data_IF_913173116598
#
_entry.id   IF_913173116598
#
_cell.length_a   1.000
_cell.length_b   1.000
_cell.length_c   1.000
_cell.angle_alpha   90.00
_cell.angle_beta   90.00
_cell.angle_gamma   90.00
#
_symmetry.space_group_name_H-M   'P 1'
#
loop_
_entity.id
_entity.type
_entity.pdbx_description
1 polymer ?
#
# COMPACT_ATOMS: atom_id res chain seq x y z
N UNK A 1 3.87 11.05 3.95
CA UNK A 1 3.36 12.43 3.91
C UNK A 1 4.14 13.45 4.92
N UNK A 2 4.61 14.71 4.02
CA UNK A 2 5.60 15.66 4.44
C UNK A 2 4.93 16.28 5.76
N UNK A 3 3.95 16.38 5.98
CA UNK A 3 3.20 17.57 7.21
C UNK A 3 2.63 16.14 8.34
N UNK A 4 3.44 14.61 8.61
CA UNK A 4 3.24 13.75 9.46
C UNK A 4 3.51 13.82 10.93
N UNK A 5 4.54 14.71 11.15
CA UNK A 5 4.83 15.13 12.28
C UNK A 5 3.75 15.49 13.53
N UNK A 6 3.06 16.95 12.15
CA UNK A 6 2.28 18.06 12.51
C UNK A 6 1.22 17.45 13.01
N UNK A 7 0.54 16.54 11.74
CA UNK A 7 -0.78 15.85 11.93
C UNK A 7 -0.62 14.84 12.81
N UNK A 8 0.01 14.15 13.33
CA UNK A 8 0.45 13.37 14.50
C UNK A 8 0.82 13.83 15.87
N UNK A 9 0.93 14.95 15.94
CA UNK A 9 0.84 15.95 17.13
C UNK A 9 -0.71 16.39 17.43
N UNK A 10 -1.39 16.87 16.10
CA UNK A 10 -2.28 17.42 16.57
C UNK A 10 -4.13 15.90 16.60
N UNK A 11 -3.36 14.65 16.02
CA UNK A 11 -4.16 13.98 16.67
C UNK A 11 -4.05 13.40 17.89
N UNK A 12 -2.76 13.62 18.51
CA UNK A 12 -2.75 12.93 20.04
C UNK A 12 -3.06 14.28 20.80
N UNK A 13 -3.20 15.23 20.25
CA UNK A 13 -3.47 16.69 21.03
C UNK A 13 -5.61 16.40 21.80
N UNK A 14 -5.83 15.59 20.43
CA UNK A 14 -7.82 15.89 20.37
C UNK A 14 -8.21 14.47 20.49
N UNK A 15 -7.65 13.51 20.93
CA UNK A 15 -8.04 11.90 21.17
C UNK A 15 -8.66 11.94 21.99
N UNK A 16 -9.49 11.23 22.48
CA UNK A 16 -10.19 10.56 21.67
C UNK A 16 -11.12 10.86 20.72
N UNK A 17 -11.12 10.07 19.32
CA UNK A 17 -12.18 10.30 18.36
C UNK A 17 -12.83 9.32 18.31
N UNK A 18 -14.65 9.94 18.40
CA UNK A 18 -15.85 8.88 18.17
C UNK A 18 -16.07 8.58 16.84
N UNK A 19 -15.50 9.54 15.48
CA UNK A 19 -15.84 8.58 14.48
C UNK A 19 -15.01 9.23 13.78
N UNK A 20 -14.83 8.45 12.32
CA UNK A 20 -14.30 8.74 11.28
C UNK A 20 -13.95 10.20 10.26
N UNK A 21 -14.93 10.56 10.69
CA UNK A 21 -15.03 12.16 10.20
C UNK A 21 -14.40 13.05 10.85
N UNK A 22 -14.41 12.40 12.45
CA UNK A 22 -13.67 13.79 13.77
C UNK A 22 -12.25 13.71 13.42
N UNK A 23 -12.11 12.44 13.08
CA UNK A 23 -10.35 12.19 12.42
C UNK A 23 -10.21 13.35 11.37
N UNK A 24 -10.97 12.86 10.31
CA UNK A 24 -10.92 13.25 9.18
C UNK A 24 -10.19 15.04 9.56
N UNK A 25 -11.58 15.83 9.75
CA UNK A 25 -11.97 16.89 10.20
C UNK A 25 -10.30 17.49 10.76
N UNK A 26 -9.74 16.89 11.81
CA UNK A 26 -8.78 17.37 12.82
C UNK A 26 -7.46 17.10 11.79
N UNK A 27 -7.35 16.28 10.85
CA UNK A 27 -6.39 16.09 10.43
C UNK A 27 -6.65 17.28 9.12
N UNK A 28 -7.74 17.72 8.30
CA UNK A 28 -8.05 18.69 7.38
C UNK A 28 -7.31 19.94 8.00
N UNK A 29 -7.93 19.75 9.25
CA UNK A 29 -7.45 21.60 10.18
C UNK A 29 -6.24 21.75 10.67
N UNK A 30 -5.26 20.57 10.48
CA UNK A 30 -4.08 20.93 10.71
C UNK A 30 -3.12 20.92 9.76
N UNK A 31 -3.42 21.15 8.51
CA UNK A 31 -2.92 21.15 6.90
C UNK A 31 -2.55 22.48 6.37
N UNK A 32 -2.07 23.34 5.59
CA UNK A 32 -2.43 24.66 5.25
C UNK A 32 -3.50 24.20 3.87
N UNK A 33 -4.08 25.43 3.76
CA UNK A 33 -5.29 25.27 2.65
C UNK A 33 -4.90 25.03 1.25
N UNK A 34 -3.68 25.51 0.70
CA UNK A 34 -3.36 24.78 -0.46
C UNK A 34 -3.59 23.28 -0.28
N UNK A 35 -3.17 22.92 0.41
CA UNK A 35 -2.88 20.86 0.90
C UNK A 35 -4.10 20.50 1.18
N UNK A 36 -5.30 21.35 2.20
CA UNK A 36 -6.82 20.76 2.07
C UNK A 36 -7.27 20.68 1.16
N UNK A 37 -7.33 21.99 -0.45
CA UNK A 37 -7.80 21.37 -1.14
C UNK A 37 -7.46 21.06 -2.21
N UNK A 38 -6.19 20.06 -2.16
CA UNK A 38 -5.47 19.24 -3.38
C UNK A 38 -6.21 17.93 -4.01
N UNK A 39 -5.77 17.81 -4.86
CA UNK A 39 -6.61 16.49 -5.61
C UNK A 39 -7.04 15.40 -4.48
N UNK A 40 -6.82 15.11 -3.79
CA UNK A 40 -6.61 13.94 -2.82
C UNK A 40 -6.41 14.49 -1.15
N UNK A 41 -7.62 13.95 -0.37
CA UNK A 41 -8.05 14.42 0.89
C UNK A 41 -6.93 14.19 1.70
N UNK A 42 -6.43 15.07 2.70
CA UNK A 42 -5.14 14.89 3.36
C UNK A 42 -5.21 13.81 4.40
N UNK A 43 -6.63 13.70 4.82
CA UNK A 43 -7.12 12.41 5.77
C UNK A 43 -6.47 10.75 4.97
N UNK A 44 -6.80 10.87 3.79
CA UNK A 44 -6.41 9.45 2.68
C UNK A 44 -5.10 8.81 3.13
N UNK A 45 -4.10 9.62 2.94
CA UNK A 45 -2.82 8.85 3.55
C UNK A 45 -2.47 8.65 4.63
N UNK A 46 -3.15 9.11 6.01
CA UNK A 46 -3.35 9.11 7.09
C UNK A 46 -4.21 7.84 7.82
N UNK A 47 -5.15 8.17 7.09
CA UNK A 47 -6.10 6.36 7.23
C UNK A 47 -5.69 5.28 6.71
N UNK A 48 -4.70 5.57 5.32
CA UNK A 48 -3.64 4.56 5.28
C UNK A 48 -2.52 3.61 5.98
N UNK A 49 -1.96 4.84 6.53
CA UNK A 49 -0.55 4.74 7.16
C UNK A 49 -1.30 3.66 8.57
N UNK A 50 -2.36 4.25 9.06
CA UNK A 50 -3.15 4.03 10.28
C UNK A 50 -3.61 2.45 10.26
N UNK A 51 -4.78 2.75 9.05
CA UNK A 51 -4.67 1.18 8.25
C UNK A 51 -3.50 -0.08 8.05
N UNK A 52 -2.51 0.35 7.86
CA UNK A 52 -1.05 -0.35 8.02
C UNK A 52 -0.61 -0.82 9.28
N UNK A 53 -0.76 0.37 10.20
CA UNK A 53 0.40 -0.36 11.59
C UNK A 53 -0.68 -0.92 12.37
N UNK A 54 -2.39 -0.71 12.40
CA UNK A 54 -2.91 -1.08 13.21
C UNK A 54 -2.92 -2.79 12.62
N UNK A 55 -2.93 -2.94 11.43
CA UNK A 55 -3.24 -4.41 11.05
C UNK A 55 -1.97 -4.75 10.54
N UNK A 56 -0.89 -4.17 10.52
CA UNK A 56 0.46 -4.70 10.42
C UNK A 56 0.71 -5.74 8.94
N UNK A 57 -0.15 -4.42 7.58
CA UNK A 57 0.01 -5.42 6.58
C UNK A 57 1.27 -5.17 6.05
N UNK A 58 2.33 -4.86 6.51
CA UNK A 58 3.73 -4.91 5.43
C UNK A 58 4.45 -6.05 5.85
N UNK A 59 4.14 -6.75 7.67
CA UNK A 59 5.19 -7.48 8.05
C UNK A 59 4.26 -8.48 7.69
N UNK A 60 2.86 -8.80 7.50
CA UNK A 60 2.26 -9.94 6.76
C UNK A 60 2.38 -10.11 5.38
N UNK A 61 2.68 -9.26 4.64
CA UNK A 61 2.93 -9.22 3.32
C UNK A 61 4.69 -9.54 3.08
N UNK A 62 5.45 -9.42 4.11
CA UNK A 62 6.60 -9.66 3.86
C UNK A 62 6.31 -11.27 4.65
N UNK A 63 5.97 -11.88 5.24
CA UNK A 63 6.22 -13.02 5.76
C UNK A 63 5.29 -14.06 4.74
N UNK A 64 4.47 -13.58 3.94
CA UNK A 64 3.39 -14.02 2.73
C UNK A 64 4.68 -14.42 1.90
N UNK A 65 5.52 -13.10 1.35
CA UNK A 65 6.88 -13.88 0.60
C UNK A 65 7.51 -14.62 0.65
N UNK A 66 7.95 -14.55 2.01
CA UNK A 66 9.02 -15.42 2.78
C UNK A 66 8.32 -17.33 2.37
N UNK A 67 7.56 -17.51 3.06
CA UNK A 67 6.67 -18.61 2.81
C UNK A 67 6.16 -19.30 1.83
N UNK A 68 5.33 -18.29 0.73
CA UNK A 68 4.35 -18.92 -0.56
C UNK A 68 5.64 -19.58 -1.34
N UNK A 69 6.62 -19.62 -2.16
CA UNK A 69 7.53 -20.47 -2.56
C UNK A 69 7.58 -21.86 -2.06
N UNK A 70 7.16 -21.81 -0.78
CA UNK A 70 7.32 -23.68 -0.69
C UNK A 70 5.52 -24.31 -0.49
N UNK A 71 4.50 -23.82 -0.92
CA UNK A 71 3.55 -24.21 -1.05
C UNK A 71 3.38 -24.43 -2.52
N UNK A 72 4.29 -24.00 -3.39
CA UNK A 72 4.29 -24.13 -4.76
C UNK A 72 4.74 -25.35 -5.10
N UNK A 73 4.63 -25.70 -6.33
CA UNK A 73 5.02 -26.57 -7.03
C UNK A 73 6.59 -26.42 -7.62
N UNK A 74 7.65 -26.94 -8.20
CA UNK A 74 8.73 -26.63 -9.11
C UNK A 74 8.10 -26.27 -10.34
N UNK A 75 8.36 -24.52 -10.92
CA UNK A 75 7.89 -23.97 -11.81
C UNK A 75 6.48 -23.42 -11.58
N UNK A 76 5.83 -23.36 -10.45
CA UNK A 76 4.90 -22.76 -10.08
C UNK A 76 5.11 -21.56 -9.97
N UNK A 77 3.83 -20.39 -10.45
CA UNK A 77 3.90 -19.25 -10.08
C UNK A 77 3.18 -18.49 -9.18
N UNK A 78 4.34 -17.34 -8.34
CA UNK A 78 3.51 -16.79 -7.34
C UNK A 78 3.03 -15.21 -8.02
N UNK A 79 1.97 -14.75 -8.01
CA UNK A 79 1.42 -13.83 -8.24
C UNK A 79 0.55 -12.80 -7.05
N UNK A 80 1.23 -11.63 -7.12
CA UNK A 80 0.95 -10.38 -6.15
C UNK A 80 0.74 -8.77 -7.01
N UNK A 81 -0.37 -9.04 -6.34
CA UNK A 81 -1.00 -7.64 -6.83
C UNK A 81 -0.93 -6.76 -5.66
N UNK A 82 -0.29 -5.09 -5.70
CA UNK A 82 -0.23 -4.47 -4.85
C UNK A 82 -0.70 -2.91 -5.12
N UNK A 83 -1.42 -1.99 -3.95
CA UNK A 83 -2.17 -1.32 -4.19
C UNK A 83 -1.73 0.37 -4.07
N UNK A 84 -0.49 0.07 -3.46
CA UNK A 84 0.45 1.34 -3.00
C UNK A 84 1.73 0.97 -3.04
N UNK A 85 2.95 2.01 -2.67
CA UNK A 85 4.17 2.47 -3.61
C UNK A 85 4.73 1.45 -2.56
N UNK A 86 4.20 1.36 -1.04
CA UNK A 86 5.10 0.64 -0.11
C UNK A 86 5.05 -0.92 -0.30
N UNK A 87 3.38 -1.28 -0.33
CA UNK A 87 3.50 -3.21 -0.85
C UNK A 87 4.19 -3.38 -2.16
N UNK A 88 4.30 -2.84 -2.63
CA UNK A 88 4.75 -2.90 -4.65
C UNK A 88 6.68 -2.93 -4.21
N UNK A 89 6.94 -2.23 -3.52
CA UNK A 89 8.11 -2.28 -2.77
C UNK A 89 8.90 -3.39 -2.18
N UNK A 90 8.07 -3.96 -1.40
CA UNK A 90 8.07 -5.10 -0.79
C UNK A 90 8.31 -6.31 -1.43
N UNK A 91 6.98 -6.34 -2.40
CA UNK A 91 6.90 -7.38 -3.13
C UNK A 91 8.14 -7.07 -4.21
N UNK A 92 8.46 -6.64 -4.89
CA UNK A 92 9.80 -6.39 -5.77
C UNK A 92 11.05 -6.77 -5.04
N UNK A 93 11.26 -6.37 -3.53
CA UNK A 93 12.51 -6.83 -2.98
C UNK A 93 12.60 -8.37 -2.26
N UNK A 94 11.17 -8.64 -2.08
CA UNK A 94 11.20 -10.22 -1.66
C UNK A 94 11.11 -11.22 -2.41
N UNK A 95 10.18 -10.74 -3.60
CA UNK A 95 10.43 -11.95 -4.94
C UNK A 95 12.32 -11.55 -5.68
N UNK A 96 12.73 -10.48 -5.31
CA UNK A 96 13.76 -10.45 -5.64
C UNK A 96 15.13 -10.92 -4.88
N UNK A 97 15.29 -10.92 -3.58
CA UNK A 97 15.87 -11.67 -3.32
C UNK A 97 15.76 -12.56 -1.89
N UNK A 98 14.74 -13.45 -2.95
CA UNK A 98 13.81 -14.88 -2.51
C UNK A 98 15.14 -15.66 -2.88
N UNK A 99 15.65 -16.95 -2.20
CA UNK A 99 16.81 -17.62 -3.03
C UNK A 99 15.61 -18.76 -3.91
N UNK A 100 14.68 -18.99 -3.74
CA UNK A 100 13.72 -20.08 -4.16
C UNK A 100 12.68 -19.15 -5.39
N UNK A 101 12.96 -17.59 -5.97
CA UNK A 101 12.21 -17.34 -6.69
C UNK A 101 13.04 -16.89 -7.81
N UNK A 102 12.35 -16.73 -9.14
CA UNK A 102 13.05 -15.93 -10.16
C UNK A 102 12.07 -15.09 -10.70
N UNK A 103 12.17 -13.98 -10.94
CA UNK A 103 11.69 -12.67 -11.29
C UNK A 103 11.23 -12.79 -12.28
N UNK A 104 9.99 -12.93 -13.30
CA UNK A 104 9.12 -12.77 -14.27
C UNK A 104 9.06 -11.54 -14.71
N UNK A 105 8.66 -10.81 -13.76
CA UNK A 105 8.19 -9.12 -14.08
C UNK A 105 9.55 -8.52 -13.94
N UNK A 106 10.37 -7.53 -14.42
CA UNK A 106 11.38 -6.53 -14.08
C UNK A 106 10.37 -5.50 -13.66
N UNK A 107 9.41 -4.80 -14.32
CA UNK A 107 8.36 -3.87 -14.25
C UNK A 107 6.64 -4.69 -13.80
N UNK A 108 6.62 -4.15 -13.27
CA UNK A 108 4.94 -4.35 -12.77
C UNK A 108 3.98 -4.18 -14.42
N UNK A 109 2.94 -5.66 -14.15
CA UNK A 109 1.81 -4.80 -14.97
C UNK A 109 0.92 -4.39 -14.28
N UNK A 110 -0.06 -3.00 -14.62
CA UNK A 110 -0.40 -2.20 -14.70
C UNK A 110 -1.74 -2.35 -15.58
N UNK A 111 -2.85 -2.00 -15.22
CA UNK A 111 -4.11 -2.09 -15.87
C UNK A 111 -3.81 -1.24 -16.78
N UNK A 112 -4.70 -1.79 -18.31
CA UNK A 112 -5.16 -0.58 -19.15
C UNK A 112 -5.69 0.06 -18.95
N UNK A 113 -5.76 1.64 -19.45
CA UNK A 113 -7.12 2.48 -19.62
C UNK A 113 -8.27 2.41 -19.81
N UNK A 114 -8.76 1.37 -20.64
CA UNK A 114 -9.89 0.69 -20.80
C UNK A 114 -10.38 -0.26 -19.28
N UNK A 115 -9.27 -1.12 -18.73
CA UNK A 115 -9.57 -2.07 -17.50
C UNK A 115 -9.90 -0.48 -16.62
N UNK A 116 -9.55 0.25 -16.44
CA UNK A 116 -9.30 1.40 -15.43
C UNK A 116 -10.51 1.88 -15.83
N UNK A 117 -11.46 2.50 -16.68
CA UNK A 117 -12.50 3.02 -16.91
C UNK A 117 -13.71 2.13 -16.56
N UNK A 118 -13.53 0.53 -16.43
CA UNK A 118 -14.45 -0.28 -16.35
C UNK A 118 -14.22 -0.54 -15.06
N UNK A 119 -13.15 -0.74 -14.23
CA UNK A 119 -12.72 -1.19 -12.91
C UNK A 119 -11.83 0.18 -12.52
N UNK A 120 -12.33 0.93 -11.76
CA UNK A 120 -11.60 2.53 -11.32
C UNK A 120 -10.70 1.82 -10.14
N UNK A 121 -10.46 1.05 -9.18
CA UNK A 121 -10.47 0.27 -8.46
C UNK A 121 -9.00 -0.51 -9.03
N UNK A 122 -8.73 -0.72 -10.08
CA UNK A 122 -7.39 -0.87 -11.04
C UNK A 122 -6.16 -0.32 -11.06
N UNK A 123 -6.94 1.50 -11.19
CA UNK A 123 -5.97 2.34 -11.21
C UNK A 123 -4.98 2.48 -10.63
N UNK A 124 -4.67 1.90 -9.42
CA UNK A 124 -3.30 1.88 -8.41
C UNK A 124 -3.06 0.02 -8.53
N UNK A 125 -3.38 -0.57 -9.41
CA UNK A 125 -3.17 -1.67 -9.08
C UNK A 125 -1.48 -2.21 -9.85
N UNK A 126 -0.96 -3.31 -9.26
CA UNK A 126 0.71 -3.33 -9.94
C UNK A 126 0.54 -5.13 -9.35
N UNK A 127 0.33 -5.58 -10.91
CA UNK A 127 0.97 -6.95 -10.56
C UNK A 127 2.34 -7.50 -10.96
N UNK A 128 2.92 -8.65 -10.31
CA UNK A 128 4.33 -8.94 -10.24
C UNK A 128 4.19 -10.27 -10.18
N UNK A 129 4.53 -10.88 -10.60
CA UNK A 129 5.20 -12.37 -11.14
C UNK A 129 6.81 -13.02 -10.82
N UNK A 130 6.79 -14.07 -9.83
CA UNK A 130 7.37 -14.93 -10.01
C UNK A 130 7.76 -16.24 -10.40
N UNK A 131 8.80 -17.21 -10.53
CA UNK A 131 8.46 -18.97 -10.45
C UNK A 131 8.95 -19.34 -9.57
N UNK A 132 8.76 -20.32 -8.78
CA UNK A 132 9.73 -21.16 -7.67
C UNK A 132 10.87 -21.51 -9.13
N UNK A 133 11.90 -22.03 -8.42
CA UNK A 133 12.88 -22.51 -9.16
C UNK A 133 13.23 -23.68 -7.94
#
# INVERSE_FOLDING_TARGET
ERLSRRIARRIVERRPFQTTTALADAIASSVPGKYRHGRVHPATRVFQALRIAVNRELDVLEQLIEVAPSWLAPAGKLAIISFHSLEDRRVKHGMRNHEQLKVLTKKPIIASDEEVRRNPRARSAKLRLAERV
#
